data_IF_884537550473
#
_entry.id   IF_884537550473
#
_cell.length_a   1.000
_cell.length_b   1.000
_cell.length_c   1.000
_cell.angle_alpha   90.00
_cell.angle_beta   90.00
_cell.angle_gamma   90.00
#
_symmetry.space_group_name_H-M   'P 1'
#
loop_
_entity.id
_entity.type
_entity.pdbx_description
1 polymer ?
#
# COMPACT_ATOMS: atom_id res chain seq x y z
N UNK A 1 5.05 -18.17 1.46
CA UNK A 1 5.21 -16.79 1.35
C UNK A 1 4.81 -15.94 2.10
N UNK A 2 5.14 -15.59 3.03
CA UNK A 2 4.96 -14.54 4.28
C UNK A 2 5.78 -13.47 4.52
N UNK A 3 6.59 -12.85 3.26
CA UNK A 3 7.81 -12.28 3.69
C UNK A 3 7.37 -10.85 4.46
N UNK A 4 6.05 -10.24 4.38
CA UNK A 4 5.33 -9.49 5.31
C UNK A 4 5.37 -9.39 6.63
N UNK A 5 5.33 -10.93 7.35
CA UNK A 5 4.85 -10.84 8.63
C UNK A 5 6.45 -11.16 9.37
N UNK A 6 7.52 -11.30 8.66
CA UNK A 6 8.93 -11.71 9.77
C UNK A 6 9.28 -10.28 9.70
N UNK A 7 8.95 -9.37 9.03
CA UNK A 7 9.49 -7.86 9.46
C UNK A 7 9.21 -7.40 10.49
N UNK A 8 8.11 -7.64 11.16
CA UNK A 8 7.43 -7.22 12.18
C UNK A 8 6.50 -5.78 11.96
N UNK A 9 6.33 -5.56 10.35
CA UNK A 9 5.58 -4.34 10.16
C UNK A 9 4.30 -5.11 10.18
N UNK A 10 3.51 -4.16 11.23
CA UNK A 10 2.09 -3.82 11.42
C UNK A 10 1.48 -3.19 9.92
N UNK A 11 2.50 -3.08 8.98
CA UNK A 11 1.77 -2.36 7.88
C UNK A 11 2.01 -2.84 6.81
N UNK A 12 1.01 -3.34 6.01
CA UNK A 12 1.59 -4.12 4.61
C UNK A 12 1.81 -2.77 3.33
N UNK A 13 2.43 -2.61 2.89
CA UNK A 13 2.97 -2.39 1.93
C UNK A 13 2.61 -2.96 0.11
N UNK A 14 1.88 -2.29 -0.38
CA UNK A 14 1.60 -2.69 -2.05
C UNK A 14 2.08 -1.30 -2.94
N UNK A 15 2.99 -1.87 -4.04
CA UNK A 15 3.14 -1.17 -5.18
C UNK A 15 1.98 -1.15 -5.97
N UNK A 16 1.26 0.17 -6.64
CA UNK A 16 0.29 -0.21 -7.82
C UNK A 16 0.61 1.17 -8.86
N UNK A 17 0.41 0.78 -10.12
CA UNK A 17 0.56 1.55 -11.16
C UNK A 17 -0.75 2.83 -11.08
N UNK A 18 0.35 4.59 -10.85
CA UNK A 18 -0.33 5.21 -10.61
C UNK A 18 -1.47 5.45 -11.43
N UNK A 19 -0.77 5.12 -13.24
CA UNK A 19 -2.02 5.08 -14.08
C UNK A 19 -2.99 4.30 -14.10
N UNK A 20 -2.99 3.55 -12.85
CA UNK A 20 -4.09 1.95 -12.91
C UNK A 20 -5.09 2.87 -11.45
N UNK A 21 -5.62 3.97 -12.19
CA UNK A 21 -6.91 5.17 -11.27
C UNK A 21 -7.93 3.54 -10.45
N UNK A 22 -8.52 2.49 -11.85
CA UNK A 22 -8.70 1.97 -11.00
C UNK A 22 -8.71 0.95 -9.85
N UNK A 23 -7.27 0.71 -10.19
CA UNK A 23 -6.67 -0.72 -8.67
C UNK A 23 -6.18 0.29 -7.56
N UNK A 24 -6.30 1.99 -7.65
CA UNK A 24 -6.25 2.84 -6.76
C UNK A 24 -7.25 3.12 -6.28
N UNK A 25 -8.18 3.07 -6.50
CA UNK A 25 -10.10 3.36 -5.73
C UNK A 25 -9.91 2.16 -5.02
N UNK A 26 -10.03 0.81 -6.10
CA UNK A 26 -9.74 -0.46 -5.61
C UNK A 26 -9.26 -0.78 -4.16
N UNK A 27 -8.09 -0.24 -3.50
CA UNK A 27 -7.21 -0.85 -2.18
C UNK A 27 -7.63 1.13 -1.51
N UNK A 28 -7.86 1.96 -2.14
CA UNK A 28 -8.45 2.98 -1.44
C UNK A 28 -9.78 2.79 -0.60
N UNK A 29 -10.88 1.65 -1.23
CA UNK A 29 -11.89 1.80 0.05
C UNK A 29 -11.84 0.46 0.23
N UNK A 30 -10.75 -0.18 0.09
CA UNK A 30 -9.85 -1.49 1.02
C UNK A 30 -9.86 -1.05 2.35
N UNK A 31 -9.43 0.16 2.61
CA UNK A 31 -8.37 0.92 3.56
C UNK A 31 -7.32 1.49 3.63
N UNK A 32 -6.72 1.19 2.32
CA UNK A 32 -5.63 1.56 1.89
C UNK A 32 -5.23 3.11 1.42
N UNK A 33 -4.19 3.66 2.13
CA UNK A 33 -3.32 4.34 2.11
C UNK A 33 -2.51 5.23 1.05
N UNK A 34 -2.69 6.17 0.41
CA UNK A 34 -1.00 6.88 -0.45
C UNK A 34 -0.31 7.16 0.78
N UNK A 35 1.19 6.22 0.39
CA UNK A 35 2.61 6.39 1.31
C UNK A 35 3.28 7.90 0.93
N UNK A 36 2.99 8.68 1.59
CA UNK A 36 3.33 10.18 1.41
C UNK A 36 4.63 10.14 1.64
N UNK A 37 5.70 9.29 2.18
CA UNK A 37 6.70 9.08 2.31
C UNK A 37 7.62 8.81 1.31
N UNK A 38 7.21 7.88 0.57
CA UNK A 38 7.24 7.14 -0.79
C UNK A 38 6.54 7.91 -1.70
N UNK A 39 7.44 9.46 -2.32
CA UNK A 39 6.49 9.70 -3.69
C UNK A 39 6.99 9.06 -4.68
N UNK A 40 5.83 8.81 -5.93
CA UNK A 40 6.30 8.04 -7.17
C UNK A 40 7.81 9.39 -7.66
N UNK A 41 8.54 8.07 -7.93
CA UNK A 41 9.63 9.07 -8.66
C UNK A 41 9.42 10.08 -10.02
N UNK A 42 9.63 11.03 -10.47
CA UNK A 42 9.49 12.27 -11.78
C UNK A 42 9.63 10.29 -12.98
N UNK A 43 8.18 10.13 -13.91
CA UNK A 43 8.57 9.10 -14.76
C UNK A 43 7.97 7.55 -14.02
N UNK A 44 7.98 7.48 -13.07
CA UNK A 44 7.59 6.53 -12.22
C UNK A 44 5.88 6.04 -12.09
N UNK A 45 4.96 5.70 -12.37
CA UNK A 45 4.15 5.92 -12.23
C UNK A 45 3.86 4.47 -11.63
N UNK A 46 4.04 5.00 -10.57
CA UNK A 46 4.05 3.49 -8.95
C UNK A 46 3.19 4.41 -8.13
N UNK A 47 2.66 4.05 -7.40
CA UNK A 47 1.82 5.02 -6.29
C UNK A 47 2.07 3.42 -5.03
N UNK A 48 2.76 3.84 -3.80
CA UNK A 48 2.96 3.28 -2.85
C UNK A 48 1.75 3.24 -1.78
N UNK A 49 0.82 2.31 -1.72
CA UNK A 49 -0.26 2.27 -0.96
C UNK A 49 0.47 1.65 0.33
N UNK A 50 0.06 1.93 1.46
CA UNK A 50 0.22 1.63 2.80
C UNK A 50 -0.85 1.28 3.36
N UNK A 51 -1.08 0.01 3.94
CA UNK A 51 -2.68 -0.88 4.82
C UNK A 51 -2.00 -0.97 6.20
N UNK A 52 -1.82 -0.22 7.23
CA UNK A 52 -2.00 -0.08 8.39
C UNK A 52 -3.03 -1.56 9.26
N UNK A 53 -2.08 -2.72 9.16
CA UNK A 53 -2.79 -3.71 10.06
C UNK A 53 -2.83 -3.62 11.34
N UNK A 54 -3.94 -2.97 11.66
CA UNK A 54 -4.21 -3.30 12.99
C UNK A 54 -4.18 -4.68 13.53
N UNK A 55 -3.65 -5.49 14.73
CA UNK A 55 -3.62 -6.44 14.86
C UNK A 55 -4.85 -6.64 15.31
N UNK A 56 -5.82 -8.13 14.46
CA UNK A 56 -7.14 -8.35 14.86
C UNK A 56 -7.24 -7.81 16.07
N UNK A 57 -8.40 -7.75 16.28
CA UNK A 57 -9.41 -7.45 17.54
C UNK A 57 -10.43 -8.21 16.73
N UNK A 58 -10.66 -9.99 17.44
CA UNK A 58 -11.73 -10.17 17.31
C UNK A 58 -12.35 -10.89 15.95
#
# INVERSE_FOLDING_TARGET
MEQWRADGRRAAVLEVRADNARAQAFYVRRGWVPDAERPPAEGDHRLFLRYVVAGAGE
#
